data_IF_760240988056
#
_entry.id   IF_760240988056
#
_cell.length_a   1.000
_cell.length_b   1.000
_cell.length_c   1.000
_cell.angle_alpha   90.00
_cell.angle_beta   90.00
_cell.angle_gamma   90.00
#
_symmetry.space_group_name_H-M   'P 1'
#
loop_
_entity.id
_entity.type
_entity.pdbx_description
1 polymer ?
#
# COMPACT_ATOMS: atom_id res chain seq x y z
N UNK A 1 41.64 67.12 34.13
CA UNK A 1 41.39 65.31 34.37
C UNK A 1 39.65 64.94 34.01
N UNK A 2 38.64 65.58 33.89
CA UNK A 2 37.41 65.30 33.03
C UNK A 2 37.40 65.04 31.89
N UNK A 3 38.70 65.12 30.78
CA UNK A 3 38.25 64.90 28.93
C UNK A 3 38.56 63.50 28.64
N UNK A 4 39.64 62.69 29.97
CA UNK A 4 40.12 61.34 29.62
C UNK A 4 38.82 60.87 30.14
N UNK A 5 37.68 61.01 31.06
CA UNK A 5 36.77 60.15 31.15
C UNK A 5 35.19 59.70 30.21
N UNK A 6 35.45 61.03 29.06
CA UNK A 6 34.74 61.02 28.10
C UNK A 6 34.88 60.48 27.17
N UNK A 7 36.34 60.46 26.67
CA UNK A 7 36.79 59.70 25.51
C UNK A 7 36.75 58.36 25.66
N UNK A 8 36.97 57.65 26.89
CA UNK A 8 37.18 56.35 27.18
C UNK A 8 35.12 55.57 27.33
N UNK A 9 34.63 56.39 27.85
CA UNK A 9 32.82 56.49 27.79
C UNK A 9 32.76 56.30 26.63
N UNK A 10 33.40 57.10 25.23
CA UNK A 10 32.68 56.81 24.18
C UNK A 10 33.19 56.29 23.08
N UNK A 11 34.67 55.38 23.82
CA UNK A 11 34.92 54.35 22.54
C UNK A 11 34.20 52.72 23.61
N UNK A 12 33.96 52.94 24.67
CA UNK A 12 33.04 51.74 25.59
C UNK A 12 31.89 51.46 24.86
N UNK A 13 31.30 52.89 24.30
CA UNK A 13 29.55 53.27 23.91
C UNK A 13 29.80 52.68 22.63
N UNK A 14 30.81 52.68 21.81
CA UNK A 14 31.07 52.43 20.24
C UNK A 14 31.73 51.22 20.23
N UNK A 15 32.02 50.69 20.79
CA UNK A 15 32.27 49.00 21.04
C UNK A 15 31.21 48.31 21.06
N UNK A 16 30.49 48.80 22.06
CA UNK A 16 29.15 47.68 22.23
C UNK A 16 28.30 48.12 21.36
N UNK A 17 27.89 49.03 20.56
CA UNK A 17 26.99 48.88 19.29
C UNK A 17 28.02 48.39 18.39
N UNK A 18 29.05 48.38 18.31
CA UNK A 18 29.47 47.50 16.71
C UNK A 18 29.35 45.90 17.34
N UNK A 19 29.50 45.23 18.88
CA UNK A 19 28.94 43.84 19.23
C UNK A 19 27.49 43.83 18.94
N UNK A 20 27.00 44.64 19.14
CA UNK A 20 25.27 44.06 19.69
C UNK A 20 25.41 44.07 17.52
N UNK A 21 25.72 44.98 16.79
CA UNK A 21 25.65 44.78 15.81
C UNK A 21 25.91 43.22 15.04
N UNK A 22 27.31 43.01 15.36
CA UNK A 22 27.72 41.78 14.82
C UNK A 22 26.98 40.72 15.33
N UNK A 23 26.46 40.69 16.74
CA UNK A 23 25.69 39.79 16.76
C UNK A 23 24.76 39.47 16.56
N UNK A 24 23.57 40.81 15.82
CA UNK A 24 22.42 40.83 15.22
C UNK A 24 22.52 39.96 14.08
N UNK A 25 23.61 40.44 13.50
CA UNK A 25 24.11 40.00 11.96
C UNK A 25 24.82 38.48 11.96
N UNK A 26 25.10 38.05 13.22
CA UNK A 26 25.16 36.86 13.29
C UNK A 26 23.98 35.81 13.49
N UNK A 27 23.04 36.15 14.13
CA UNK A 27 21.55 35.53 14.04
C UNK A 27 20.85 35.79 13.05
N UNK A 28 21.20 36.73 12.27
CA UNK A 28 20.53 36.55 10.98
C UNK A 28 20.76 35.50 9.89
N UNK A 29 22.52 35.78 10.12
CA UNK A 29 22.89 34.58 8.88
C UNK A 29 23.03 33.29 9.79
N UNK A 30 22.79 32.89 10.79
CA UNK A 30 22.25 31.50 11.51
C UNK A 30 20.86 31.24 10.94
N UNK A 31 19.96 32.33 11.55
CA UNK A 31 18.49 32.24 10.89
C UNK A 31 18.08 31.88 9.46
N UNK A 32 19.03 32.43 8.10
CA UNK A 32 19.21 32.15 6.89
C UNK A 32 19.56 31.08 6.70
N UNK A 33 20.98 30.85 7.45
CA UNK A 33 21.52 29.13 7.37
C UNK A 33 20.46 27.92 7.54
N UNK A 34 19.66 28.18 8.96
CA UNK A 34 18.61 27.42 9.41
C UNK A 34 17.46 27.25 8.39
N UNK A 35 16.59 28.57 7.74
CA UNK A 35 15.63 28.22 6.27
C UNK A 35 16.57 27.74 5.23
N UNK A 36 17.56 28.03 4.97
CA UNK A 36 18.47 27.29 3.91
C UNK A 36 18.45 25.36 4.31
N UNK A 37 19.00 25.16 5.34
CA UNK A 37 18.90 24.07 5.35
C UNK A 37 17.50 23.21 5.60
N UNK A 38 16.47 23.25 6.16
CA UNK A 38 15.61 23.11 6.19
C UNK A 38 14.97 23.27 4.66
N UNK A 39 14.67 24.13 3.70
CA UNK A 39 14.58 23.84 2.54
C UNK A 39 15.22 22.98 1.82
N UNK A 40 16.24 22.91 2.10
CA UNK A 40 16.88 21.75 1.29
C UNK A 40 16.18 20.56 1.39
N UNK A 41 16.57 19.96 2.91
CA UNK A 41 15.69 19.02 3.34
C UNK A 41 14.43 18.86 3.04
N UNK A 42 13.71 19.73 3.07
CA UNK A 42 11.96 19.53 2.75
C UNK A 42 12.55 19.32 0.76
N UNK A 43 12.96 20.01 0.11
CA UNK A 43 13.00 19.53 -1.36
C UNK A 43 13.51 18.07 -1.85
N UNK A 44 14.65 18.13 -0.81
CA UNK A 44 15.42 16.44 -1.15
C UNK A 44 14.29 15.27 -0.11
N UNK A 45 13.33 15.58 0.91
CA UNK A 45 12.74 14.70 0.72
C UNK A 45 11.00 14.56 0.06
N UNK A 46 11.02 16.21 -0.35
CA UNK A 46 9.78 15.97 -1.75
C UNK A 46 10.38 14.87 -3.26
N UNK A 47 11.48 14.48 -3.38
CA UNK A 47 12.32 13.97 -4.43
C UNK A 47 12.06 12.51 -3.95
N UNK A 48 12.29 12.27 -2.43
CA UNK A 48 13.40 11.15 -2.53
C UNK A 48 12.36 10.01 -1.46
N UNK A 49 11.50 11.27 -0.42
CA UNK A 49 10.37 10.27 0.22
C UNK A 49 9.33 9.93 -0.09
N UNK A 50 8.40 10.58 -1.53
CA UNK A 50 7.76 10.44 -1.88
C UNK A 50 7.75 9.15 -3.17
N UNK A 51 7.30 8.27 -2.86
CA UNK A 51 7.49 6.69 -4.00
C UNK A 51 6.40 7.26 -5.25
N UNK A 52 6.70 7.69 -5.71
CA UNK A 52 6.80 8.02 -7.08
C UNK A 52 6.71 6.81 -8.21
N UNK A 53 5.54 6.39 -8.34
CA UNK A 53 5.24 5.32 -9.08
C UNK A 53 5.42 5.29 -10.81
N UNK A 54 6.34 4.64 -11.59
CA UNK A 54 6.31 4.25 -12.61
C UNK A 54 5.09 3.28 -13.22
N UNK A 55 4.51 3.55 -14.07
CA UNK A 55 3.37 3.52 -14.65
C UNK A 55 3.55 2.70 -15.53
N UNK A 56 3.25 1.45 -16.27
CA UNK A 56 3.68 1.19 -18.43
C UNK A 56 2.22 1.79 -18.49
N UNK A 57 2.22 2.69 -19.53
CA UNK A 57 1.24 3.04 -20.51
C UNK A 57 0.59 1.87 -21.15
N UNK A 58 1.35 1.06 -21.72
CA UNK A 58 1.01 -0.08 -22.35
C UNK A 58 0.43 -0.88 -22.06
N UNK A 59 -0.75 -1.57 -22.36
CA UNK A 59 -1.34 -2.52 -22.80
C UNK A 59 -1.09 -4.16 -22.77
N UNK A 60 -1.16 -5.36 -22.50
CA UNK A 60 -0.82 -6.42 -22.79
C UNK A 60 -2.03 -6.90 -23.95
N UNK A 61 -1.49 -7.76 -25.13
CA UNK A 61 -2.09 -7.90 -26.13
C UNK A 61 -2.32 -9.46 -25.82
N UNK A 62 -3.02 -10.35 -25.98
CA UNK A 62 -3.67 -11.49 -25.92
C UNK A 62 -2.98 -12.69 -26.54
N UNK A 63 -2.58 -11.88 -28.33
CA UNK A 63 -2.09 -12.51 -28.90
C UNK A 63 -0.45 -11.91 -29.10
N UNK A 64 0.23 -11.71 -28.10
CA UNK A 64 1.43 -11.64 -28.11
C UNK A 64 2.18 -11.96 -26.49
N UNK A 65 3.06 -12.92 -27.08
CA UNK A 65 3.75 -14.11 -25.64
C UNK A 65 4.80 -12.80 -25.72
N UNK A 66 4.61 -12.95 -24.12
CA UNK A 66 6.17 -12.28 -23.47
C UNK A 66 7.54 -12.49 -23.57
N UNK A 67 7.68 -13.81 -24.30
CA UNK A 67 8.68 -14.59 -24.35
C UNK A 67 8.98 -14.70 -25.43
N UNK A 68 8.36 -14.30 -26.21
CA UNK A 68 8.45 -14.54 -27.95
C UNK A 68 9.80 -14.66 -29.02
N UNK A 69 10.70 -14.04 -28.50
CA UNK A 69 11.92 -13.69 -29.09
C UNK A 69 13.19 -14.56 -28.73
N UNK A 70 12.90 -16.30 -28.99
CA UNK A 70 13.97 -17.24 -28.36
C UNK A 70 14.59 -16.88 -30.10
N UNK A 71 15.53 -16.91 -30.35
CA UNK A 71 16.00 -16.74 -32.13
C UNK A 71 15.99 -18.48 -31.73
N UNK A 72 15.39 -19.19 -32.83
CA UNK A 72 15.10 -20.85 -33.01
C UNK A 72 13.88 -21.29 -33.01
N UNK A 73 12.86 -20.18 -33.07
CA UNK A 73 11.26 -21.44 -33.07
C UNK A 73 10.78 -21.38 -33.98
N UNK A 74 10.88 -22.40 -35.50
CA UNK A 74 10.19 -22.18 -36.73
C UNK A 74 8.69 -21.41 -36.89
N UNK A 75 8.75 -20.56 -37.46
CA UNK A 75 7.55 -19.93 -37.95
C UNK A 75 6.59 -20.90 -39.14
N UNK A 76 6.17 -22.01 -38.42
CA UNK A 76 5.31 -23.25 -38.69
C UNK A 76 4.06 -23.00 -37.51
N UNK A 77 3.45 -22.24 -37.82
CA UNK A 77 1.92 -22.88 -37.00
C UNK A 77 0.93 -22.36 -38.57
N UNK A 78 0.13 -23.21 -38.64
CA UNK A 78 -0.73 -23.42 -39.38
C UNK A 78 -2.00 -22.64 -39.54
N UNK A 79 -2.92 -22.74 -40.25
CA UNK A 79 -3.81 -21.76 -40.12
C UNK A 79 -5.00 -22.52 -38.96
N UNK A 80 -4.84 -22.98 -37.88
CA UNK A 80 -5.30 -22.65 -37.03
C UNK A 80 -4.27 -21.95 -35.55
N UNK A 81 -3.59 -21.57 -36.03
CA UNK A 81 -2.86 -20.15 -35.31
C UNK A 81 -3.57 -18.84 -35.30
N UNK A 82 -4.71 -18.57 -35.62
CA UNK A 82 -5.93 -17.54 -35.06
C UNK A 82 -6.42 -18.19 -34.22
N UNK A 83 -6.64 -19.27 -33.92
CA UNK A 83 -7.13 -19.80 -32.51
C UNK A 83 -6.46 -20.11 -31.39
N UNK A 84 -4.77 -19.86 -32.09
CA UNK A 84 -3.89 -19.88 -30.97
C UNK A 84 -3.31 -18.75 -30.25
N UNK A 85 -4.31 -17.45 -30.33
CA UNK A 85 -3.78 -16.25 -30.28
C UNK A 85 -4.10 -15.73 -29.24
N UNK A 86 -4.70 -16.64 -27.56
CA UNK A 86 -4.65 -16.33 -26.43
C UNK A 86 -3.76 -16.80 -25.96
N UNK A 87 -3.64 -16.13 -25.12
CA UNK A 87 -2.17 -17.29 -24.22
C UNK A 87 -2.89 -18.14 -23.34
N UNK A 88 -3.72 -18.13 -22.86
CA UNK A 88 -4.65 -19.77 -22.23
C UNK A 88 -5.85 -19.53 -22.76
N UNK A 89 -6.48 -20.99 -23.22
CA UNK A 89 -7.62 -21.06 -23.74
C UNK A 89 -8.53 -20.97 -22.85
N UNK A 90 -9.38 -20.27 -23.29
CA UNK A 90 -11.27 -19.84 -21.48
C UNK A 90 -11.20 -21.36 -21.63
N UNK A 91 -11.73 -21.96 -20.34
CA UNK A 91 -12.21 -22.48 -19.76
C UNK A 91 -13.45 -23.01 -19.10
N UNK A 92 -13.86 -21.24 -19.17
CA UNK A 92 -15.08 -21.29 -18.61
C UNK A 92 -15.35 -20.41 -19.59
N UNK A 93 -17.04 -20.31 -19.95
CA UNK A 93 -17.73 -19.16 -20.74
C UNK A 93 -18.39 -18.17 -19.97
N UNK A 94 -18.41 -18.10 -18.88
CA UNK A 94 -18.60 -16.80 -18.03
C UNK A 94 -18.09 -17.06 -16.19
N UNK A 95 -17.00 -15.93 -16.06
CA UNK A 95 -16.57 -16.06 -14.83
C UNK A 95 -17.12 -14.69 -14.15
N UNK A 96 -17.58 -15.15 -12.90
CA UNK A 96 -18.42 -14.01 -11.49
C UNK A 96 -17.72 -13.41 -10.60
N UNK A 97 -17.17 -12.22 -10.49
CA UNK A 97 -16.28 -11.98 -9.38
C UNK A 97 -17.09 -11.30 -8.83
N UNK A 98 -16.92 -11.32 -7.72
CA UNK A 98 -17.78 -10.87 -6.13
C UNK A 98 -16.85 -10.11 -5.46
N UNK A 99 -16.95 -8.83 -4.80
CA UNK A 99 -15.79 -8.04 -4.01
C UNK A 99 -16.89 -7.46 -3.21
N UNK A 100 -16.77 -8.51 -1.57
CA UNK A 100 -17.75 -7.86 -0.65
C UNK A 100 -16.27 -7.08 0.31
N UNK A 101 -16.97 -6.03 0.59
CA UNK A 101 -15.89 -5.14 1.57
C UNK A 101 -15.77 -5.23 2.87
N UNK A 102 -14.70 -5.38 3.59
CA UNK A 102 -14.94 -5.66 5.12
C UNK A 102 -14.92 -6.88 5.22
N UNK A 103 -14.74 -8.09 4.17
CA UNK A 103 -15.47 -9.62 4.54
C UNK A 103 -13.90 -10.27 4.86
N UNK A 104 -13.82 -10.37 6.23
CA UNK A 104 -12.52 -10.67 7.09
C UNK A 104 -12.08 -12.15 6.88
N UNK A 105 -10.92 -12.40 6.79
CA UNK A 105 -10.78 -14.18 6.25
C UNK A 105 -11.50 -14.94 7.24
N UNK A 106 -11.50 -14.34 8.98
CA UNK A 106 -12.55 -15.54 9.54
C UNK A 106 -13.58 -15.30 9.72
N UNK A 107 -14.51 -14.51 9.12
CA UNK A 107 -15.79 -14.49 9.23
C UNK A 107 -16.30 -16.18 8.03
N UNK A 108 -15.35 -16.39 6.70
CA UNK A 108 -15.28 -17.22 6.17
C UNK A 108 -14.79 -18.90 6.49
N UNK A 109 -13.87 -18.52 7.98
CA UNK A 109 -13.33 -19.70 8.28
C UNK A 109 -14.39 -20.22 9.18
N UNK A 110 -14.59 -22.13 8.61
CA UNK A 110 -15.03 -22.47 9.48
C UNK A 110 -14.35 -23.62 10.82
N UNK A 111 -15.22 -23.65 11.84
CA UNK A 111 -14.40 -24.94 13.11
C UNK A 111 -15.38 -24.85 13.36
N UNK A 112 -14.82 -26.81 13.59
CA UNK A 112 -15.76 -27.76 14.33
C UNK A 112 -16.09 -27.50 15.87
N UNK A 113 -14.58 -27.23 16.08
CA UNK A 113 -14.08 -26.90 17.67
C UNK A 113 -14.81 -25.54 18.32
N UNK A 114 -15.27 -24.69 17.70
CA UNK A 114 -16.39 -23.71 18.00
C UNK A 114 -17.69 -24.20 18.19
N UNK A 115 -18.06 -25.17 17.96
CA UNK A 115 -19.59 -25.79 17.63
C UNK A 115 -19.66 -26.85 19.26
N UNK A 116 -18.19 -27.81 19.36
CA UNK A 116 -18.17 -28.41 20.71
C UNK A 116 -18.09 -27.90 21.93
N UNK A 117 -17.69 -26.55 22.18
CA UNK A 117 -17.80 -25.78 23.47
C UNK A 117 -18.82 -25.19 23.80
N UNK A 118 -19.95 -25.39 23.07
CA UNK A 118 -21.23 -25.07 23.41
C UNK A 118 -22.05 -26.44 23.86
N UNK A 119 -21.98 -26.95 23.61
CA UNK A 119 -22.62 -28.85 23.90
C UNK A 119 -22.93 -29.56 25.02
N UNK A 120 -21.46 -28.85 25.93
CA UNK A 120 -21.30 -30.15 27.38
C UNK A 120 -21.22 -28.71 28.25
N UNK A 121 -21.94 -28.07 28.93
CA UNK A 121 -22.26 -27.75 29.63
C UNK A 121 -22.06 -28.37 31.04
N UNK A 122 -20.47 -28.69 30.66
CA UNK A 122 -19.67 -29.85 32.24
C UNK A 122 -18.47 -29.25 31.92
N UNK A 123 -18.00 -28.12 31.84
CA UNK A 123 -16.51 -27.45 32.42
C UNK A 123 -15.75 -28.17 32.98
N UNK A 124 -14.44 -28.94 32.43
CA UNK A 124 -13.41 -29.02 33.80
C UNK A 124 -13.15 -27.58 34.11
N UNK A 125 -12.78 -27.56 35.59
CA UNK A 125 -12.44 -26.35 36.58
C UNK A 125 -10.77 -25.89 35.80
N UNK A 126 -10.34 -25.15 35.12
CA UNK A 126 -9.28 -24.86 34.87
C UNK A 126 -8.57 -24.47 33.51
N UNK A 127 -9.49 -24.76 32.32
CA UNK A 127 -8.82 -24.95 30.99
C UNK A 127 -9.43 -23.30 30.35
N UNK A 128 -8.66 -22.09 30.97
CA UNK A 128 -8.61 -20.86 29.95
C UNK A 128 -8.75 -20.92 28.33
N UNK A 129 -8.96 -21.96 27.55
CA UNK A 129 -9.34 -21.51 26.56
C UNK A 129 -10.61 -21.69 25.55
N UNK A 130 -11.35 -20.70 26.61
CA UNK A 130 -12.81 -20.07 26.55
C UNK A 130 -11.93 -19.26 25.11
N UNK A 131 -12.09 -19.60 23.89
CA UNK A 131 -11.97 -18.95 22.77
C UNK A 131 -13.74 -18.60 22.13
N UNK A 132 -13.50 -16.94 23.05
CA UNK A 132 -14.87 -16.20 22.81
C UNK A 132 -15.68 -16.74 22.00
N UNK A 133 -16.59 -17.61 21.21
CA UNK A 133 -17.60 -17.61 20.31
C UNK A 133 -18.02 -16.05 19.85
N UNK A 134 -17.17 -15.70 18.78
CA UNK A 134 -17.92 -14.29 18.03
C UNK A 134 -19.02 -14.76 17.30
N UNK A 135 -19.72 -13.48 17.08
CA UNK A 135 -21.12 -13.89 16.70
C UNK A 135 -20.83 -13.85 15.09
N UNK A 136 -19.90 -13.97 15.05
CA UNK A 136 -19.83 -13.69 13.11
C UNK A 136 -18.96 -15.24 13.04
N UNK A 137 -18.45 -16.50 13.99
CA UNK A 137 -18.24 -17.64 13.83
C UNK A 137 -18.97 -18.25 12.98
N UNK A 138 -18.97 -19.02 12.16
CA UNK A 138 -19.83 -20.35 11.48
C UNK A 138 -20.97 -19.66 10.89
N UNK A 139 -21.06 -17.97 10.31
CA UNK A 139 -22.31 -17.70 10.28
C UNK A 139 -22.30 -17.35 8.18
N UNK A 140 -21.54 -18.14 7.41
CA UNK A 140 -21.18 -18.57 6.32
C UNK A 140 -21.25 -19.77 5.64
N UNK A 141 -22.32 -21.26 5.64
CA UNK A 141 -22.21 -21.76 6.12
C UNK A 141 -22.05 -22.42 4.24
N UNK A 142 -22.63 -21.72 3.13
CA UNK A 142 -22.46 -21.90 1.93
C UNK A 142 -20.91 -22.23 1.43
N UNK A 143 -19.85 -21.04 2.00
CA UNK A 143 -18.47 -21.41 1.95
C UNK A 143 -18.02 -22.69 2.08
N UNK A 144 -18.40 -23.03 3.59
CA UNK A 144 -17.83 -23.98 4.44
C UNK A 144 -18.08 -25.53 3.23
N UNK A 145 -19.75 -25.24 3.03
CA UNK A 145 -20.13 -26.74 2.22
C UNK A 145 -19.43 -26.59 0.91
N UNK A 146 -18.91 -25.78 0.33
CA UNK A 146 -18.21 -25.54 -1.10
C UNK A 146 -17.64 -26.27 -0.75
N UNK A 147 -16.40 -25.91 0.37
CA UNK A 147 -15.40 -26.31 0.58
C UNK A 147 -14.82 -28.10 1.22
N UNK A 148 -16.27 -28.45 1.64
CA UNK A 148 -16.22 -29.77 1.98
C UNK A 148 -16.75 -30.62 0.66
N UNK A 149 -17.83 -30.37 0.39
CA UNK A 149 -18.43 -31.11 -1.16
C UNK A 149 -17.56 -31.07 -2.47
N UNK A 150 -16.94 -30.12 -2.67
CA UNK A 150 -16.04 -29.50 -3.87
C UNK A 150 -14.55 -29.32 -4.02
N UNK A 151 -13.83 -29.94 -3.08
CA UNK A 151 -12.56 -29.52 -2.74
C UNK A 151 -11.67 -29.19 -3.55
N UNK A 152 -11.73 -30.17 -4.80
CA UNK A 152 -11.34 -29.71 -5.85
C UNK A 152 -11.31 -28.50 -7.06
N UNK A 153 -12.84 -27.83 -6.56
CA UNK A 153 -13.40 -27.00 -7.00
C UNK A 153 -13.44 -25.76 -6.35
N UNK A 154 -13.07 -25.71 -5.17
CA UNK A 154 -13.29 -24.54 -4.09
C UNK A 154 -11.96 -24.40 -3.61
N UNK A 155 -11.29 -23.46 -3.72
CA UNK A 155 -10.56 -22.76 -2.45
C UNK A 155 -10.48 -21.81 -1.50
N UNK A 156 -10.07 -21.57 -0.27
CA UNK A 156 -10.20 -20.61 0.83
C UNK A 156 -8.66 -20.36 0.64
N UNK A 157 -8.33 -19.15 0.09
CA UNK A 157 -6.81 -18.27 0.46
C UNK A 157 -7.01 -17.11 1.07
N UNK A 158 -5.91 -16.80 2.10
CA UNK A 158 -5.81 -15.82 2.73
C UNK A 158 -4.85 -14.59 2.11
N UNK A 159 -5.79 -13.62 1.98
CA UNK A 159 -5.06 -12.49 1.49
C UNK A 159 -4.41 -11.50 2.80
N UNK A 160 -3.20 -11.27 2.83
CA UNK A 160 -2.81 -10.21 3.66
C UNK A 160 -2.46 -9.01 2.87
N UNK A 161 -2.90 -8.04 3.88
CA UNK A 161 -2.39 -6.63 2.87
C UNK A 161 -1.72 -5.83 3.84
N UNK A 162 0.07 -5.38 3.81
CA UNK A 162 0.02 -4.55 4.66
C UNK A 162 -0.51 -3.25 4.86
N UNK A 163 -0.69 -2.43 6.19
CA UNK A 163 -1.18 -1.61 6.28
C UNK A 163 -0.98 -0.37 5.52
N UNK A 164 -1.35 0.68 4.81
CA UNK A 164 -2.94 1.30 5.42
C UNK A 164 -3.88 -0.32 4.66
N UNK A 165 -4.77 -0.27 5.55
CA UNK A 165 -5.92 -0.99 5.23
C UNK A 165 -7.19 -0.72 4.21
N UNK A 166 -6.98 0.34 3.46
CA UNK A 166 -8.31 0.79 3.07
C UNK A 166 -8.96 -0.02 1.94
N UNK A 167 -10.21 0.54 1.38
CA UNK A 167 -10.50 -0.04 0.32
C UNK A 167 -10.31 -0.26 -0.77
N UNK A 168 -9.72 1.43 -1.42
CA UNK A 168 -9.65 1.35 -2.10
C UNK A 168 -7.54 0.79 -2.76
N UNK A 169 -7.03 1.00 -1.63
CA UNK A 169 -5.91 0.82 -1.93
C UNK A 169 -5.58 -0.85 -1.63
N UNK A 170 -6.47 -1.76 -1.37
CA UNK A 170 -6.59 -2.85 -1.83
C UNK A 170 -7.16 -3.44 -2.94
N UNK A 171 -8.14 -2.48 -3.80
CA UNK A 171 -9.05 -3.51 -4.74
C UNK A 171 -7.49 -2.61 -6.03
N UNK A 172 -6.66 -1.45 -5.82
CA UNK A 172 -5.73 -1.04 -6.63
C UNK A 172 -4.53 -2.00 -6.81
N UNK A 173 -4.28 -3.01 -5.55
CA UNK A 173 -3.36 -3.37 -5.67
C UNK A 173 -3.70 -4.66 -6.56
N UNK A 174 -4.77 -5.14 -5.91
CA UNK A 174 -5.54 -6.22 -6.37
C UNK A 174 -5.88 -6.51 -8.28
N UNK A 175 -5.81 -5.65 -8.04
CA UNK A 175 -6.23 -5.48 -10.13
C UNK A 175 -5.41 -4.79 -10.79
N UNK A 176 -3.78 -4.11 -10.25
CA UNK A 176 -2.73 -3.73 -11.26
C UNK A 176 -1.71 -4.69 -10.36
N UNK A 177 -1.88 -5.33 -9.54
CA UNK A 177 -0.30 -5.95 -9.11
C UNK A 177 0.45 -5.13 -8.15
N UNK A 178 0.84 -3.88 -8.15
CA UNK A 178 1.25 -2.65 -7.65
C UNK A 178 1.26 -2.49 -6.69
N UNK A 179 2.36 -2.17 -5.93
CA UNK A 179 2.17 -0.93 -4.14
C UNK A 179 1.35 -0.24 -4.26
N UNK A 180 0.48 0.30 -3.64
CA UNK A 180 0.39 1.53 -2.85
C UNK A 180 1.24 2.21 -2.70
N UNK A 181 1.24 4.01 -3.29
CA UNK A 181 1.97 4.85 -2.98
C UNK A 181 1.38 5.64 -1.93
N UNK A 182 1.90 6.70 -1.27
CA UNK A 182 1.53 7.82 0.16
C UNK A 182 0.60 8.38 -0.71
N UNK A 183 0.77 8.97 -2.21
CA UNK A 183 0.30 10.05 -2.71
C UNK A 183 -1.69 9.51 -2.75
N UNK A 184 -1.56 8.08 -3.52
CA UNK A 184 -2.56 7.39 -3.71
C UNK A 184 -3.52 6.97 -2.02
N UNK A 185 -3.02 7.19 -1.16
CA UNK A 185 -3.34 6.65 0.10
C UNK A 185 -4.18 8.15 0.80
N UNK A 186 -3.65 9.33 0.40
CA UNK A 186 -4.19 10.32 0.11
C UNK A 186 -5.51 11.03 -0.38
N UNK A 187 -5.40 10.14 -1.54
CA UNK A 187 -6.78 10.30 -2.44
C UNK A 187 -7.67 9.90 -2.59
N UNK A 188 -7.67 8.85 -1.57
CA UNK A 188 -8.89 7.91 -1.08
C UNK A 188 -10.50 8.75 -1.11
N UNK A 189 -10.37 10.06 -1.71
CA UNK A 189 -11.65 10.77 -1.86
C UNK A 189 -11.70 11.23 -3.63
N UNK A 190 -11.02 10.69 -4.39
CA UNK A 190 -10.81 11.46 -5.57
C UNK A 190 -10.50 10.32 -6.31
N UNK A 191 -11.55 9.16 -6.79
CA UNK A 191 -10.96 8.01 -7.48
C UNK A 191 -10.52 8.44 -8.71
N UNK A 192 -9.60 8.56 -9.31
CA UNK A 192 -8.61 8.67 -10.70
C UNK A 192 -8.87 7.45 -11.19
N UNK A 193 -9.18 7.63 -12.54
CA UNK A 193 -9.52 6.09 -13.16
C UNK A 193 -8.43 5.52 -13.30
N UNK A 194 -8.30 4.03 -13.00
CA UNK A 194 -7.09 2.91 -13.49
C UNK A 194 -6.58 2.96 -14.77
N UNK A 195 -5.55 3.88 -15.07
CA UNK A 195 -5.00 3.78 -16.69
C UNK A 195 -4.20 2.88 -16.49
N UNK A 196 -3.87 2.01 -15.98
CA UNK A 196 -2.64 0.66 -16.02
C UNK A 196 -3.83 -0.81 -16.38
N UNK A 197 -2.73 -1.10 -16.90
CA UNK A 197 -3.38 -2.80 -17.52
C UNK A 197 -3.37 -3.57 -16.10
N UNK A 198 -4.49 -4.33 -16.24
CA UNK A 198 -5.75 -4.30 -15.15
C UNK A 198 -6.65 -5.88 -15.56
N UNK A 199 -6.66 -6.65 -14.34
CA UNK A 199 -7.36 -7.67 -15.04
C UNK A 199 -8.99 -7.48 -15.40
N UNK A 200 -9.33 -6.28 -15.67
CA UNK A 200 -10.90 -5.86 -15.62
C UNK A 200 -10.91 -5.60 -17.09
N UNK A 201 -9.77 -5.14 -17.58
CA UNK A 201 -9.90 -4.37 -19.06
C UNK A 201 -9.65 -5.19 -20.23
#
# INVERSE_FOLDING_TARGET
MSLNSETSRSAKAESATSQAALRVRAHWLVSLLLVALSAAGFWLFSRGFLLTRMVLPDHSLPSVLPFQSAPGTPESVGPDAALASEWYPAKYERAIILVVDALRVDFAMWSDELNSTFGTAGGVPGSQHIGRLMPYHNRLPAIAALSRERPDQSMLYRFRADPPTTTLQRLKGLTTGQLPTFIDAGSNFAGSTVDEDNWLQ
#
